data_IF_840143933779
#
_entry.id   IF_840143933779
#
_cell.length_a   1.000
_cell.length_b   1.000
_cell.length_c   1.000
_cell.angle_alpha   90.00
_cell.angle_beta   90.00
_cell.angle_gamma   90.00
#
_symmetry.space_group_name_H-M   'P 1'
#
loop_
_entity.id
_entity.type
_entity.pdbx_description
1 polymer ?
#
# COMPACT_ATOMS: atom_id res chain seq x y z
N UNK A 1 -39.73 93.28 -22.56
CA UNK A 1 -38.87 92.26 -21.85
C UNK A 1 -39.14 90.70 -21.06
N UNK A 2 -40.24 90.97 -20.79
CA UNK A 2 -40.74 89.39 -20.35
C UNK A 2 -41.40 88.63 -20.98
N UNK A 3 -42.15 88.81 -22.52
CA UNK A 3 -42.41 88.07 -23.36
C UNK A 3 -41.39 87.17 -24.58
N UNK A 4 -40.19 87.99 -24.60
CA UNK A 4 -38.90 86.92 -25.30
C UNK A 4 -38.32 86.27 -23.97
N UNK A 5 -38.28 86.63 -23.39
CA UNK A 5 -37.27 85.67 -22.38
C UNK A 5 -38.27 84.24 -22.08
N UNK A 6 -39.90 84.57 -22.20
CA UNK A 6 -40.39 83.52 -22.03
C UNK A 6 -40.12 82.70 -23.01
N UNK A 7 -40.38 82.79 -24.22
CA UNK A 7 -40.20 82.27 -25.46
C UNK A 7 -38.87 81.76 -26.03
N UNK A 8 -37.49 82.53 -25.65
CA UNK A 8 -36.17 81.47 -25.04
C UNK A 8 -36.73 80.48 -24.56
N UNK A 9 -37.35 80.45 -23.04
CA UNK A 9 -37.22 79.44 -22.46
C UNK A 9 -38.12 78.42 -22.85
N UNK A 10 -38.84 78.48 -23.26
CA UNK A 10 -39.83 77.71 -24.22
C UNK A 10 -38.97 76.86 -25.28
N UNK A 11 -38.13 77.56 -26.05
CA UNK A 11 -38.04 76.87 -26.77
C UNK A 11 -36.09 75.96 -26.75
N UNK A 12 -35.68 76.39 -25.61
CA UNK A 12 -34.80 76.01 -24.48
C UNK A 12 -35.64 74.13 -23.71
N UNK A 13 -36.97 74.63 -23.34
CA UNK A 13 -37.11 73.47 -22.94
C UNK A 13 -37.63 72.28 -23.89
N UNK A 14 -38.23 72.85 -24.90
CA UNK A 14 -38.31 71.99 -26.18
C UNK A 14 -36.92 71.45 -26.61
N UNK A 15 -36.17 72.11 -26.71
CA UNK A 15 -34.90 71.42 -27.12
C UNK A 15 -34.65 70.64 -26.39
N UNK A 16 -34.73 70.55 -25.06
CA UNK A 16 -34.11 69.72 -24.16
C UNK A 16 -35.45 68.28 -23.95
N UNK A 17 -36.39 68.33 -23.87
CA UNK A 17 -37.10 67.49 -23.69
C UNK A 17 -37.36 66.49 -25.52
N UNK A 18 -37.03 67.54 -26.24
CA UNK A 18 -36.84 66.39 -27.70
C UNK A 18 -35.75 65.71 -28.16
N UNK A 19 -34.31 66.03 -26.94
CA UNK A 19 -33.24 65.43 -26.37
C UNK A 19 -33.22 64.39 -26.51
N UNK A 20 -34.05 64.64 -24.99
CA UNK A 20 -34.66 63.50 -23.94
C UNK A 20 -35.48 62.43 -24.49
N UNK A 21 -36.21 62.38 -25.37
CA UNK A 21 -37.11 62.16 -26.00
C UNK A 21 -35.94 61.09 -27.21
N UNK A 22 -35.35 61.81 -27.81
CA UNK A 22 -34.02 60.62 -28.42
C UNK A 22 -33.19 59.74 -27.88
N UNK A 23 -33.01 60.62 -26.77
CA UNK A 23 -32.26 59.19 -25.94
C UNK A 23 -32.78 58.40 -25.11
N UNK A 24 -33.71 58.40 -24.83
CA UNK A 24 -34.83 57.35 -24.04
C UNK A 24 -34.73 56.04 -24.51
N UNK A 25 -35.28 56.14 -25.78
CA UNK A 25 -35.38 54.69 -26.20
C UNK A 25 -34.09 53.92 -26.26
N UNK A 26 -33.26 54.71 -26.65
CA UNK A 26 -31.68 54.57 -26.76
C UNK A 26 -31.18 53.69 -25.48
N UNK A 27 -31.91 54.30 -24.35
CA UNK A 27 -31.39 53.77 -22.83
C UNK A 27 -32.01 52.66 -22.53
N UNK A 28 -33.57 52.45 -23.10
CA UNK A 28 -34.19 51.37 -22.98
C UNK A 28 -34.22 50.43 -23.59
N UNK A 29 -33.88 50.31 -24.80
CA UNK A 29 -33.25 49.11 -25.49
C UNK A 29 -31.97 48.64 -25.14
N UNK A 30 -30.79 49.58 -24.62
CA UNK A 30 -29.65 49.24 -24.03
C UNK A 30 -29.73 48.58 -22.69
N UNK A 31 -30.73 48.44 -21.66
CA UNK A 31 -31.56 48.20 -20.82
C UNK A 31 -32.13 46.59 -21.02
N UNK A 32 -32.70 46.95 -22.15
CA UNK A 32 -33.52 45.55 -22.65
C UNK A 32 -32.19 44.49 -23.27
N UNK A 33 -31.24 45.04 -24.03
CA UNK A 33 -30.40 44.17 -24.32
C UNK A 33 -29.59 43.67 -22.95
N UNK A 34 -28.95 44.39 -22.38
CA UNK A 34 -28.04 43.61 -20.98
C UNK A 34 -29.30 42.59 -20.40
N UNK A 35 -30.25 42.92 -20.06
CA UNK A 35 -31.33 42.14 -19.39
C UNK A 35 -31.62 40.62 -19.84
N UNK A 36 -31.22 40.71 -21.09
CA UNK A 36 -31.22 39.81 -22.39
C UNK A 36 -30.02 39.15 -22.63
N UNK A 37 -29.25 39.66 -22.10
CA UNK A 37 -27.48 38.98 -22.37
C UNK A 37 -27.40 38.59 -20.62
N UNK A 38 -27.65 39.07 -19.75
CA UNK A 38 -27.72 38.58 -18.13
C UNK A 38 -28.65 37.28 -18.28
N UNK A 39 -30.06 37.21 -18.81
CA UNK A 39 -30.59 36.09 -19.06
C UNK A 39 -30.05 34.63 -20.15
N UNK A 40 -29.51 35.23 -20.68
CA UNK A 40 -28.69 34.34 -21.41
C UNK A 40 -27.93 33.69 -21.01
N UNK A 41 -26.25 34.27 -19.95
CA UNK A 41 -25.45 34.04 -19.22
C UNK A 41 -25.92 32.89 -18.47
N UNK A 42 -26.78 33.62 -17.52
CA UNK A 42 -27.92 32.47 -16.30
C UNK A 42 -27.75 31.26 -17.26
N UNK A 43 -28.81 31.24 -18.37
CA UNK A 43 -29.16 30.30 -19.21
C UNK A 43 -27.94 29.33 -19.13
N UNK A 44 -27.00 29.71 -19.54
CA UNK A 44 -25.39 28.79 -19.95
C UNK A 44 -25.28 28.32 -18.41
N UNK A 45 -24.97 29.10 -17.22
CA UNK A 45 -24.79 28.66 -16.25
C UNK A 45 -25.90 27.39 -15.90
N UNK A 46 -27.22 27.21 -15.68
CA UNK A 46 -28.22 26.75 -15.39
C UNK A 46 -27.80 25.16 -16.21
N UNK A 47 -27.57 25.13 -17.47
CA UNK A 47 -27.31 23.93 -18.71
C UNK A 47 -25.64 23.41 -17.66
N UNK A 48 -24.50 24.19 -17.55
CA UNK A 48 -23.45 23.89 -17.17
C UNK A 48 -23.61 23.08 -16.40
N UNK A 49 -24.40 23.90 -14.71
CA UNK A 49 -24.71 23.09 -13.99
C UNK A 49 -25.77 21.77 -14.12
N UNK A 50 -26.57 21.80 -14.75
CA UNK A 50 -27.52 20.66 -15.00
C UNK A 50 -27.04 19.63 -15.22
N UNK A 51 -25.61 19.63 -16.24
CA UNK A 51 -24.48 18.87 -16.92
C UNK A 51 -23.95 18.23 -15.89
N UNK A 52 -23.18 19.16 -14.96
CA UNK A 52 -22.39 18.49 -14.26
C UNK A 52 -23.10 17.62 -13.05
N UNK A 53 -24.49 18.21 -12.43
CA UNK A 53 -25.02 17.17 -12.06
C UNK A 53 -25.64 15.82 -12.09
N UNK A 54 -26.20 16.16 -13.52
CA UNK A 54 -26.65 14.73 -14.31
C UNK A 54 -25.52 13.80 -14.43
N UNK A 55 -24.33 14.11 -14.95
CA UNK A 55 -22.94 13.56 -15.00
C UNK A 55 -23.16 12.70 -13.39
N UNK A 56 -22.72 13.42 -12.32
CA UNK A 56 -22.37 12.86 -11.29
C UNK A 56 -23.50 12.32 -10.87
N UNK A 57 -24.70 12.20 -11.10
CA UNK A 57 -25.55 11.15 -10.30
C UNK A 57 -25.67 10.12 -11.50
N UNK A 58 -25.71 10.22 -12.58
CA UNK A 58 -25.66 9.26 -13.95
C UNK A 58 -24.48 7.95 -13.24
N UNK A 59 -23.31 9.02 -13.07
CA UNK A 59 -22.17 8.02 -12.85
C UNK A 59 -22.13 7.23 -11.22
N UNK A 60 -22.91 7.90 -10.12
CA UNK A 60 -23.06 7.60 -8.93
C UNK A 60 -23.92 6.18 -9.47
N UNK A 61 -25.05 6.16 -10.23
CA UNK A 61 -25.83 4.64 -10.11
C UNK A 61 -25.47 4.20 -11.00
N UNK A 62 -24.58 4.35 -11.89
CA UNK A 62 -23.80 3.10 -12.68
C UNK A 62 -22.83 2.44 -12.44
N UNK A 63 -21.65 3.35 -11.00
CA UNK A 63 -21.02 2.83 -10.27
C UNK A 63 -21.44 1.84 -9.08
N UNK A 64 -22.79 2.13 -8.56
CA UNK A 64 -23.32 1.48 -7.62
C UNK A 64 -24.25 0.08 -8.25
N UNK A 65 -23.49 -0.35 -9.43
CA UNK A 65 -24.19 -1.53 -9.85
C UNK A 65 -23.83 -2.76 -9.44
N UNK A 66 -24.37 -4.22 -8.97
CA UNK A 66 -23.50 -5.01 -8.42
C UNK A 66 -22.38 -5.56 -9.38
N UNK A 67 -22.87 -5.45 -10.67
CA UNK A 67 -21.38 -5.60 -11.62
C UNK A 67 -19.70 -5.57 -11.45
N UNK A 68 -20.00 -4.11 -10.22
CA UNK A 68 -18.75 -3.43 -10.07
C UNK A 68 -18.29 -3.75 -8.55
N UNK A 69 -18.92 -5.06 -8.07
CA UNK A 69 -18.74 -5.32 -6.55
C UNK A 69 -17.73 -6.60 -6.96
N UNK A 70 -16.52 -6.34 -5.91
CA UNK A 70 -15.13 -7.51 -5.99
C UNK A 70 -15.64 -8.14 -4.21
N UNK A 71 -15.53 -9.16 -4.89
CA UNK A 71 -15.52 -10.35 -3.21
C UNK A 71 -14.08 -11.05 -3.63
N UNK A 72 -13.68 -10.39 -2.01
CA UNK A 72 -12.13 -10.97 -1.65
C UNK A 72 -12.27 -12.73 -1.78
N UNK A 73 -13.35 -13.20 -1.70
CA UNK A 73 -13.84 -14.72 -1.65
C UNK A 73 -12.88 -15.38 -3.24
N UNK A 74 -12.94 -14.35 -4.08
CA UNK A 74 -12.84 -14.89 -5.27
C UNK A 74 -11.33 -15.05 -5.41
N UNK A 75 -10.62 -14.89 -4.42
CA UNK A 75 -9.35 -14.76 -4.34
C UNK A 75 -8.96 -16.48 -4.29
N UNK A 76 -8.75 -17.11 -5.39
CA UNK A 76 -8.10 -18.46 -4.97
C UNK A 76 -6.61 -18.20 -5.13
N UNK A 77 -5.83 -19.00 -3.84
CA UNK A 77 -4.51 -18.58 -3.76
C UNK A 77 -4.40 -20.21 -3.66
N UNK A 78 -3.47 -20.67 -4.43
CA UNK A 78 -2.67 -22.55 -4.34
C UNK A 78 -1.40 -21.81 -3.91
N UNK A 79 -1.32 -22.96 -2.44
CA UNK A 79 -0.78 -23.16 -1.48
C UNK A 79 0.74 -23.77 -2.13
N UNK A 80 2.19 -23.28 -1.94
CA UNK A 80 3.34 -23.67 -2.29
C UNK A 80 3.30 -25.13 -1.51
N UNK A 81 4.56 -26.09 -1.98
CA UNK A 81 4.53 -27.33 -1.47
C UNK A 81 4.94 -26.65 -0.06
N UNK A 82 5.93 -26.05 0.25
CA UNK A 82 6.09 -25.59 1.65
C UNK A 82 5.37 -25.15 2.65
N UNK A 83 4.25 -24.97 2.37
CA UNK A 83 2.69 -24.12 3.00
C UNK A 83 2.09 -25.49 3.28
N UNK A 84 1.90 -25.54 4.56
CA UNK A 84 -0.33 -26.22 5.28
C UNK A 84 -1.10 -25.87 4.41
N UNK A 85 -2.08 -26.66 4.74
CA UNK A 85 -3.37 -26.17 4.31
C UNK A 85 -4.02 -25.10 4.92
N UNK A 86 -3.29 -25.08 5.99
CA UNK A 86 -4.02 -23.96 7.03
C UNK A 86 -3.38 -22.51 6.76
N UNK A 87 -2.28 -22.72 5.56
CA UNK A 87 -1.61 -21.22 5.23
C UNK A 87 -2.53 -20.83 3.88
N UNK A 88 -3.07 -21.75 3.12
CA UNK A 88 -3.96 -21.42 2.27
C UNK A 88 -5.08 -20.62 2.40
N UNK A 89 -6.16 -21.60 3.57
CA UNK A 89 -7.26 -20.69 4.27
C UNK A 89 -6.82 -19.32 5.04
N UNK A 90 -5.54 -19.44 5.71
CA UNK A 90 -5.17 -17.89 6.47
C UNK A 90 -4.66 -17.00 5.61
N UNK A 91 -4.47 -17.47 4.25
CA UNK A 91 -3.94 -16.12 3.16
C UNK A 91 -5.57 -16.23 2.39
N UNK A 92 -6.57 -16.90 2.19
CA UNK A 92 -7.77 -16.90 1.49
C UNK A 92 -8.77 -15.79 2.45
N UNK A 93 -8.71 -15.67 3.88
CA UNK A 93 -9.14 -14.96 4.89
C UNK A 93 -8.70 -14.39 5.77
N UNK A 94 -7.71 -13.62 5.21
CA UNK A 94 -7.40 -12.61 6.11
C UNK A 94 -8.22 -11.39 6.38
N UNK A 95 -8.07 -11.55 8.07
CA UNK A 95 -8.68 -10.47 8.90
C UNK A 95 -8.46 -9.28 8.59
N UNK A 96 -9.84 -8.61 8.30
CA UNK A 96 -9.78 -7.41 7.83
C UNK A 96 -10.33 -6.99 6.57
N UNK A 97 -10.63 -7.87 5.23
CA UNK A 97 -11.47 -7.47 4.83
C UNK A 97 -12.35 -7.45 4.97
N UNK A 98 -13.62 -6.66 3.64
CA UNK A 98 -15.19 -6.78 4.01
C UNK A 98 -15.56 -7.90 2.80
N UNK A 99 -16.86 -8.36 3.19
CA UNK A 99 -17.15 -9.17 2.05
C UNK A 99 -17.62 -8.84 0.76
N UNK A 100 -17.32 -7.44 0.68
CA UNK A 100 -17.78 -6.59 -0.69
C UNK A 100 -17.41 -5.74 -0.72
N UNK A 101 -16.60 -5.04 -1.74
CA UNK A 101 -16.23 -3.45 -2.37
C UNK A 101 -16.72 -3.49 -3.24
N UNK A 102 -16.57 -2.10 -3.63
CA UNK A 102 -17.12 -1.64 -4.86
C UNK A 102 -15.75 -1.09 -5.85
N UNK A 103 -15.46 -1.45 -6.91
CA UNK A 103 -13.94 -1.71 -7.89
C UNK A 103 -14.11 -0.23 -7.62
N UNK A 104 -14.77 1.27 -7.35
CA UNK A 104 -14.51 2.28 -8.04
C UNK A 104 -14.70 3.19 -6.34
N UNK A 105 -14.54 2.16 -5.21
CA UNK A 105 -14.16 2.99 -4.18
C UNK A 105 -12.69 3.69 -3.98
N UNK A 106 -13.37 4.94 -3.13
CA UNK A 106 -11.87 5.78 -3.32
C UNK A 106 -10.45 4.96 -2.41
N UNK A 107 -9.17 4.45 -2.42
CA UNK A 107 -8.41 4.44 -1.70
C UNK A 107 -8.38 2.68 -1.87
N UNK A 108 -9.19 1.84 -2.48
CA UNK A 108 -9.57 0.51 -2.72
C UNK A 108 -8.04 -0.26 -2.55
N UNK A 109 -6.94 -0.38 -3.41
CA UNK A 109 -5.87 -0.64 -3.67
C UNK A 109 -5.33 -0.44 -2.07
N UNK A 110 -5.24 0.85 -2.20
CA UNK A 110 -4.01 0.60 -0.85
C UNK A 110 -4.49 0.11 0.70
N UNK A 111 -6.24 0.06 0.87
CA UNK A 111 -6.34 -0.43 1.84
C UNK A 111 -6.31 -1.89 1.50
N UNK A 112 -6.54 -2.63 0.49
CA UNK A 112 -6.16 -4.47 0.22
C UNK A 112 -4.66 -4.16 0.63
N UNK A 113 -3.58 -3.70 0.23
CA UNK A 113 -2.31 -3.35 0.34
C UNK A 113 -2.17 -3.83 1.71
N UNK A 114 -2.59 -2.67 2.15
CA UNK A 114 -2.60 -2.69 3.49
C UNK A 114 -2.79 -3.85 4.85
N UNK A 115 -3.85 -4.05 4.63
CA UNK A 115 -4.58 -5.37 5.17
C UNK A 115 -3.72 -6.74 5.02
N UNK A 116 -2.98 -6.68 3.83
CA UNK A 116 -2.35 -8.07 3.39
C UNK A 116 -0.93 -7.81 3.79
N UNK A 117 -0.19 -6.66 3.85
CA UNK A 117 1.24 -6.32 4.26
C UNK A 117 0.73 -6.29 6.21
N UNK A 118 -0.51 -6.88 6.48
CA UNK A 118 -0.28 -6.90 7.89
C UNK A 118 -0.44 -8.27 8.45
N UNK A 119 -0.54 -9.14 7.92
CA UNK A 119 -0.15 -10.62 7.77
C UNK A 119 1.41 -11.10 7.65
N UNK A 120 1.25 -12.01 8.65
CA UNK A 120 2.82 -12.77 9.39
C UNK A 120 3.74 -13.14 8.00
N UNK A 121 2.62 -13.70 7.09
CA UNK A 121 2.93 -14.60 6.27
C UNK A 121 3.00 -13.80 4.72
N UNK A 122 2.90 -12.89 4.14
CA UNK A 122 3.20 -12.08 3.06
C UNK A 122 4.60 -10.95 3.69
N UNK A 123 5.31 -11.36 2.85
CA UNK A 123 6.69 -10.28 2.89
C UNK A 123 6.33 -8.93 2.15
N UNK A 124 5.92 -8.86 1.04
CA UNK A 124 5.25 -7.34 0.12
C UNK A 124 3.93 -7.81 -0.54
N UNK A 125 3.61 -6.72 -0.59
CA UNK A 125 2.47 -6.44 -1.47
C UNK A 125 3.25 -5.37 -3.07
N UNK A 126 3.17 -6.39 -4.10
CA UNK A 126 4.14 -6.16 -5.43
C UNK A 126 3.47 -4.96 -6.40
N UNK A 127 2.08 -5.16 -6.57
CA UNK A 127 0.64 -4.49 -6.92
C UNK A 127 -0.19 -4.96 -6.70
N UNK A 128 -1.23 -4.09 -6.47
CA UNK A 128 -3.10 -4.91 -6.59
C UNK A 128 -3.12 -3.67 -7.45
N UNK A 129 -3.72 -4.25 -8.98
CA UNK A 129 -4.38 -3.32 -10.23
C UNK A 129 -5.97 -3.82 -10.40
N UNK A 130 -6.72 -2.87 -10.33
CA UNK A 130 -8.35 -2.92 -10.94
C UNK A 130 -8.56 -3.51 -12.10
N UNK A 131 -9.24 -4.59 -12.53
CA UNK A 131 -9.72 -5.21 -13.55
C UNK A 131 -11.33 -4.89 -13.72
N UNK A 132 -11.44 -4.15 -14.50
CA UNK A 132 -13.10 -4.14 -14.58
C UNK A 132 -13.26 -5.46 -15.13
N UNK A 133 -14.91 -5.61 -15.00
CA UNK A 133 -15.83 -4.98 -13.86
C UNK A 133 -15.60 -4.97 -12.67
N UNK A 134 -15.68 -6.51 -12.10
CA UNK A 134 -15.17 -6.43 -10.85
C UNK A 134 -13.96 -7.19 -10.31
N UNK A 135 -12.62 -7.16 -10.86
CA UNK A 135 -11.52 -7.78 -10.73
C UNK A 135 -10.26 -7.10 -10.03
N UNK A 136 -9.85 -7.82 -8.82
CA UNK A 136 -8.43 -7.26 -8.64
C UNK A 136 -7.52 -8.56 -8.76
N UNK A 137 -6.29 -7.83 -9.58
CA UNK A 137 -5.11 -8.28 -9.87
C UNK A 137 -4.61 -8.10 -8.51
N UNK A 138 -3.67 -9.11 -7.70
CA UNK A 138 -2.89 -8.86 -7.27
C UNK A 138 -1.52 -9.75 -7.52
N UNK A 139 -0.07 -9.07 -7.04
CA UNK A 139 0.81 -10.24 -6.83
C UNK A 139 1.83 -9.44 -5.72
N UNK A 140 1.75 -10.42 -5.06
CA UNK A 140 2.80 -10.51 -3.42
C UNK A 140 3.47 -11.55 -3.69
N UNK A 141 4.26 -11.40 -2.69
CA UNK A 141 5.36 -12.37 -2.22
C UNK A 141 5.44 -13.52 -0.58
N UNK A 142 5.38 -14.35 -0.57
CA UNK A 142 5.16 -15.07 0.35
C UNK A 142 5.94 -14.97 1.37
N UNK A 143 6.13 -14.95 2.87
CA UNK A 143 7.49 -15.24 3.73
C UNK A 143 7.78 -16.83 3.66
N UNK A 144 8.91 -17.00 3.63
CA UNK A 144 9.51 -18.48 3.48
C UNK A 144 11.08 -18.82 4.42
N UNK A 145 10.38 -19.73 5.19
CA UNK A 145 11.03 -20.10 6.49
C UNK A 145 12.55 -20.03 5.58
N UNK A 146 13.63 -19.63 6.10
CA UNK A 146 14.56 -20.31 6.10
C UNK A 146 15.76 -21.04 6.96
N UNK A 147 15.30 -20.93 7.74
CA UNK A 147 15.98 -21.20 9.64
C UNK A 147 15.64 -21.27 10.58
N UNK A 148 16.20 -21.84 11.76
CA UNK A 148 15.73 -21.98 13.09
C UNK A 148 16.18 -20.97 13.67
N UNK A 149 15.94 -20.40 14.64
CA UNK A 149 16.26 -19.83 15.79
C UNK A 149 16.30 -20.47 16.63
N UNK A 150 16.88 -20.98 17.38
CA UNK A 150 17.69 -21.74 18.11
C UNK A 150 18.02 -21.14 19.67
N UNK A 151 16.83 -20.68 20.98
CA UNK A 151 17.01 -20.02 21.89
C UNK A 151 16.90 -20.74 23.29
N UNK A 152 17.78 -20.96 24.25
CA UNK A 152 17.40 -22.03 24.89
C UNK A 152 17.21 -23.24 24.60
N UNK A 153 15.73 -24.00 24.62
CA UNK A 153 15.36 -25.35 24.34
C UNK A 153 14.41 -24.71 23.66
N UNK A 154 13.63 -23.47 23.46
CA UNK A 154 12.54 -23.20 22.40
C UNK A 154 13.25 -23.02 20.95
N UNK A 155 12.40 -23.58 19.76
CA UNK A 155 12.93 -23.58 18.13
C UNK A 155 11.62 -22.17 17.39
N UNK A 156 12.70 -21.34 16.57
CA UNK A 156 11.79 -20.04 16.47
C UNK A 156 11.98 -20.28 14.48
N UNK A 157 10.68 -20.46 14.08
CA UNK A 157 10.92 -19.91 12.61
C UNK A 157 11.54 -18.70 12.17
N UNK A 158 12.11 -18.62 11.21
CA UNK A 158 12.58 -17.14 10.92
C UNK A 158 12.66 -17.04 8.96
N UNK A 159 12.49 -16.18 8.32
CA UNK A 159 12.58 -15.73 6.77
C UNK A 159 14.26 -15.23 6.85
N UNK A 160 14.48 -15.06 5.83
CA UNK A 160 15.45 -13.88 5.33
C UNK A 160 15.90 -12.67 5.48
N UNK A 161 14.41 -11.92 6.08
CA UNK A 161 14.20 -10.64 6.85
C UNK A 161 14.04 -10.53 7.96
N UNK A 162 15.05 -11.75 8.86
CA UNK A 162 14.44 -12.30 9.76
C UNK A 162 13.48 -12.02 10.94
N UNK A 163 12.41 -12.25 9.92
CA UNK A 163 11.02 -11.97 10.54
C UNK A 163 10.85 -13.47 11.22
N UNK A 164 10.22 -13.29 12.68
CA UNK A 164 9.59 -14.32 12.92
C UNK A 164 8.61 -14.89 12.83
N UNK A 165 8.55 -16.57 12.00
CA UNK A 165 7.28 -17.14 11.52
C UNK A 165 6.11 -17.65 12.30
N UNK A 166 5.28 -17.87 12.09
CA UNK A 166 4.46 -19.02 12.64
C UNK A 166 4.19 -20.31 12.54
N UNK A 167 4.88 -21.11 13.01
CA UNK A 167 5.53 -22.61 12.28
C UNK A 167 4.36 -23.62 12.10
N UNK A 168 3.20 -23.44 12.72
CA UNK A 168 1.46 -23.82 11.86
C UNK A 168 1.63 -23.89 10.62
N UNK A 169 1.86 -23.10 10.25
CA UNK A 169 1.50 -22.98 8.59
C UNK A 169 2.81 -23.20 7.50
N UNK A 170 3.99 -24.00 7.95
CA UNK A 170 4.81 -24.16 7.10
C UNK A 170 5.90 -25.34 7.47
N UNK A 171 5.69 -26.32 6.12
CA UNK A 171 6.35 -28.01 6.23
C UNK A 171 7.87 -27.62 6.14
N UNK A 172 8.47 -27.45 7.45
CA UNK A 172 10.11 -26.74 7.33
C UNK A 172 10.60 -27.66 8.03
N UNK A 173 11.91 -28.24 7.57
CA UNK A 173 12.73 -27.63 6.10
C UNK A 173 11.79 -28.25 4.93
N UNK A 174 11.82 -27.25 4.10
CA UNK A 174 10.92 -27.44 2.40
C UNK A 174 12.19 -28.10 1.68
N UNK A 175 13.38 -28.24 2.08
CA UNK A 175 14.46 -28.58 1.16
C UNK A 175 15.80 -29.09 2.59
N UNK A 176 16.37 -30.29 2.26
CA UNK A 176 17.20 -30.93 3.13
C UNK A 176 16.94 -30.82 4.63
N UNK A 177 18.32 -30.58 5.16
CA UNK A 177 18.17 -30.64 6.70
C UNK A 177 18.03 -29.18 7.29
N UNK A 178 17.18 -29.21 8.31
CA UNK A 178 16.76 -27.64 8.76
C UNK A 178 18.28 -26.81 9.68
N UNK A 179 18.64 -25.93 8.68
CA UNK A 179 19.65 -25.18 9.67
C UNK A 179 19.40 -24.22 10.75
N UNK A 180 20.18 -24.39 11.76
CA UNK A 180 19.36 -23.72 13.28
C UNK A 180 20.81 -22.60 13.63
N UNK A 181 20.35 -21.36 13.59
CA UNK A 181 20.91 -20.21 14.24
C UNK A 181 20.79 -20.09 15.38
N UNK A 182 21.80 -20.19 16.24
CA UNK A 182 21.93 -20.50 17.43
C UNK A 182 22.51 -18.90 18.33
N UNK A 183 21.12 -18.56 19.01
CA UNK A 183 21.51 -17.32 19.76
C UNK A 183 21.78 -17.40 21.13
N UNK A 184 22.10 -16.02 21.64
CA UNK A 184 22.46 -16.05 23.03
C UNK A 184 20.90 -15.97 23.81
N UNK A 185 20.68 -16.65 25.16
CA UNK A 185 19.58 -16.70 26.14
C UNK A 185 19.03 -15.69 26.59
N UNK A 186 19.53 -14.22 26.16
CA UNK A 186 19.19 -12.94 26.27
C UNK A 186 18.48 -12.25 25.66
N UNK A 187 18.24 -12.79 24.37
CA UNK A 187 17.59 -12.22 23.14
C UNK A 187 16.31 -12.44 23.34
N UNK A 188 15.78 -11.18 23.18
CA UNK A 188 14.34 -11.01 23.29
C UNK A 188 13.44 -11.61 22.20
N UNK A 189 12.35 -12.42 22.05
CA UNK A 189 11.39 -13.02 20.91
C UNK A 189 10.19 -12.21 20.41
N UNK A 190 10.32 -11.88 19.41
CA UNK A 190 9.62 -10.66 18.83
C UNK A 190 8.18 -11.68 18.65
N UNK A 191 7.10 -11.18 18.46
CA UNK A 191 5.81 -11.60 18.24
C UNK A 191 5.84 -12.25 16.50
N UNK A 192 5.27 -12.74 16.49
CA UNK A 192 4.95 -13.80 14.56
C UNK A 192 4.57 -11.98 14.08
N UNK A 193 5.32 -12.52 12.61
CA UNK A 193 5.25 -10.96 11.78
C UNK A 193 6.40 -10.01 12.08
N UNK A 194 7.24 -10.04 13.05
CA UNK A 194 7.85 -8.70 13.94
C UNK A 194 9.02 -9.67 13.32
N UNK A 195 10.46 -8.55 13.06
CA UNK A 195 11.71 -8.92 12.98
C UNK A 195 12.21 -8.60 14.06
N UNK A 196 13.09 -9.71 14.49
CA UNK A 196 14.49 -10.11 14.83
C UNK A 196 14.95 -8.62 15.51
N UNK A 197 15.00 -7.88 16.41
CA UNK A 197 15.95 -6.71 16.75
C UNK A 197 17.19 -6.91 17.47
N UNK A 198 17.53 -8.28 17.09
CA UNK A 198 19.11 -8.84 17.62
C UNK A 198 20.17 -8.78 16.34
N UNK A 199 20.93 -7.92 16.39
CA UNK A 199 22.01 -8.06 15.44
C UNK A 199 22.94 -9.19 14.97
N UNK A 200 23.13 -10.19 16.53
CA UNK A 200 23.61 -11.05 15.71
C UNK A 200 22.78 -12.16 15.13
N UNK A 201 21.53 -12.16 15.30
CA UNK A 201 20.83 -12.81 14.75
C UNK A 201 20.44 -12.53 13.30
N UNK A 202 20.59 -11.12 12.98
CA UNK A 202 20.75 -10.70 11.63
C UNK A 202 21.78 -10.97 11.12
N UNK A 203 23.22 -10.87 11.59
CA UNK A 203 24.64 -11.33 11.00
C UNK A 203 24.15 -12.67 10.89
N UNK A 204 23.75 -13.73 11.36
CA UNK A 204 23.77 -14.98 11.27
C UNK A 204 22.55 -15.68 9.90
N UNK A 205 21.72 -15.21 9.69
CA UNK A 205 20.62 -14.59 8.81
C UNK A 205 21.49 -14.49 7.68
N UNK A 206 22.29 -13.24 7.71
CA UNK A 206 22.57 -12.45 6.63
C UNK A 206 24.09 -13.90 5.79
N UNK A 207 24.74 -14.10 6.59
CA UNK A 207 26.06 -15.25 6.55
C UNK A 207 24.80 -16.36 6.07
N UNK A 208 24.12 -16.69 6.28
CA UNK A 208 23.13 -17.63 5.98
C UNK A 208 22.95 -17.90 4.34
N UNK A 209 22.37 -16.79 4.23
CA UNK A 209 21.96 -16.14 2.60
C UNK A 209 22.84 -15.69 1.73
N UNK A 210 24.18 -15.51 2.41
CA UNK A 210 25.71 -15.71 1.76
C UNK A 210 25.94 -17.30 1.56
N UNK A 211 26.02 -18.32 2.29
CA UNK A 211 26.42 -19.13 2.20
C UNK A 211 25.49 -19.76 1.14
N UNK A 212 24.24 -19.35 1.53
CA UNK A 212 23.21 -20.58 0.17
C UNK A 212 23.39 -19.75 -1.07
N UNK A 213 23.68 -18.34 -1.33
CA UNK A 213 23.61 -17.94 -2.40
C UNK A 213 25.16 -18.58 -3.23
N UNK A 214 26.13 -18.56 -3.01
CA UNK A 214 27.67 -19.64 -2.72
C UNK A 214 27.48 -20.84 -3.24
N UNK A 215 25.71 -21.74 -2.59
CA UNK A 215 26.10 -23.31 -2.32
C UNK A 215 27.17 -23.34 -1.00
N UNK A 216 27.57 -23.12 -0.43
CA UNK A 216 28.46 -23.46 0.61
C UNK A 216 28.16 -24.27 1.51
N UNK A 217 26.90 -23.76 2.00
CA UNK A 217 25.42 -24.52 2.90
C UNK A 217 25.50 -25.65 1.88
N UNK A 218 25.58 -26.17 1.21
CA UNK A 218 25.12 -27.43 0.61
C UNK A 218 26.91 -28.43 0.33
N UNK A 219 27.76 -27.19 -0.12
CA UNK A 219 29.40 -27.90 -0.30
C UNK A 219 29.81 -28.54 1.39
N UNK A 220 29.93 -27.64 2.42
CA UNK A 220 29.96 -27.97 3.42
C UNK A 220 29.02 -28.69 4.51
N UNK A 221 28.04 -29.18 3.81
CA UNK A 221 26.69 -29.79 5.15
C UNK A 221 26.55 -28.53 6.44
N UNK A 222 26.41 -27.31 6.23
CA UNK A 222 26.07 -26.96 7.03
C UNK A 222 25.23 -26.85 7.57
N UNK A 223 24.60 -27.56 9.39
CA UNK A 223 23.14 -27.64 10.08
C UNK A 223 23.16 -26.59 10.74
N UNK A 224 24.32 -25.84 11.47
CA UNK A 224 24.01 -24.54 12.66
C UNK A 224 25.06 -23.39 12.53
N UNK A 225 24.66 -22.27 12.56
CA UNK A 225 25.54 -21.15 12.61
C UNK A 225 25.56 -20.29 13.83
N UNK A 226 26.35 -20.75 15.06
CA UNK A 226 26.71 -20.11 15.89
C UNK A 226 26.91 -18.39 16.33
N UNK A 227 25.68 -17.67 16.99
CA UNK A 227 26.07 -16.43 16.79
C UNK A 227 25.98 -15.96 18.56
N UNK A 228 25.76 -17.45 19.12
CA UNK A 228 25.46 -16.48 20.29
C UNK A 228 27.12 -16.05 21.58
N UNK A 229 28.38 -15.93 20.61
CA UNK A 229 29.28 -15.12 21.42
C UNK A 229 30.00 -14.54 20.69
N UNK A 230 28.40 -13.76 19.26
CA UNK A 230 28.57 -12.30 18.37
C UNK A 230 28.85 -11.18 19.99
N UNK A 231 29.78 -10.16 20.00
CA UNK A 231 29.86 -8.95 20.92
C UNK A 231 30.43 -9.61 22.51
N UNK A 232 30.73 -10.81 23.11
CA UNK A 232 31.92 -11.43 23.98
C UNK A 232 33.06 -10.54 23.73
N UNK A 233 33.86 -10.31 23.72
CA UNK A 233 35.40 -10.26 23.98
C UNK A 233 35.69 -11.53 24.59
N UNK A 234 36.60 -12.40 23.56
CA UNK A 234 37.44 -13.43 24.30
C UNK A 234 38.91 -12.60 24.80
N UNK A 235 39.47 -13.41 25.33
CA UNK A 235 40.32 -13.27 26.27
C UNK A 235 41.41 -13.14 24.82
N UNK A 236 41.44 -13.62 23.89
CA UNK A 236 41.95 -13.40 22.28
C UNK A 236 41.37 -11.80 21.28
N UNK A 237 40.40 -11.02 21.97
CA UNK A 237 39.93 -10.12 21.40
C UNK A 237 39.19 -10.54 19.92
N UNK A 238 39.38 -11.96 19.38
CA UNK A 238 38.37 -12.56 18.34
C UNK A 238 37.24 -12.37 18.98
N UNK A 239 35.99 -11.67 18.36
CA UNK A 239 34.54 -12.55 18.03
C UNK A 239 34.40 -13.14 16.67
N UNK A 240 33.28 -14.23 17.26
CA UNK A 240 33.47 -15.18 16.10
C UNK A 240 32.11 -16.24 15.51
N UNK A 241 31.63 -16.21 14.46
CA UNK A 241 30.38 -16.82 14.38
C UNK A 241 31.26 -18.50 14.44
N UNK A 242 30.61 -18.90 14.42
CA UNK A 242 31.02 -20.24 14.19
C UNK A 242 30.13 -21.35 13.76
N UNK A 243 30.50 -22.09 12.45
CA UNK A 243 29.66 -23.14 11.75
C UNK A 243 29.94 -24.27 12.39
N UNK A 244 28.76 -25.23 12.01
CA UNK A 244 29.52 -26.64 12.36
C UNK A 244 27.96 -27.22 11.43
N UNK A 245 29.30 -28.42 10.99
CA UNK A 245 28.48 -29.28 9.67
C UNK A 245 27.97 -30.49 10.00
N UNK A 246 27.16 -31.36 9.31
CA UNK A 246 26.47 -32.15 9.61
C UNK A 246 27.50 -33.40 10.45
N UNK A 247 28.48 -33.79 9.94
CA UNK A 247 30.19 -34.39 9.97
C UNK A 247 30.50 -33.95 11.82
N UNK A 248 30.39 -33.15 12.29
CA UNK A 248 30.73 -32.70 13.61
C UNK A 248 31.43 -31.71 13.29
N UNK A 249 32.37 -30.95 12.17
CA UNK A 249 33.26 -30.26 12.13
C UNK A 249 33.09 -29.23 12.39
N UNK A 250 33.80 -28.09 12.98
CA UNK A 250 33.85 -26.83 13.45
C UNK A 250 34.43 -26.02 12.85
N UNK A 251 33.98 -24.70 11.93
CA UNK A 251 34.41 -23.71 11.72
C UNK A 251 34.70 -22.78 12.29
N UNK A 252 35.24 -21.88 12.64
CA UNK A 252 35.33 -20.97 12.56
C UNK A 252 35.23 -19.27 11.88
N UNK A 253 34.22 -18.56 11.53
CA UNK A 253 34.09 -17.99 10.61
C UNK A 253 34.83 -16.45 11.02
N UNK A 254 35.17 -16.18 11.40
CA UNK A 254 35.63 -14.80 11.50
C UNK A 254 34.59 -13.59 11.80
N UNK A 255 34.57 -12.78 11.51
CA UNK A 255 33.97 -11.36 12.22
C UNK A 255 33.04 -11.37 10.35
N UNK A 256 31.42 -10.87 10.63
CA UNK A 256 30.59 -10.79 9.13
C UNK A 256 31.14 -9.43 8.83
N UNK A 257 31.67 -10.02 7.46
CA UNK A 257 32.12 -8.63 6.81
C UNK A 257 31.42 -7.66 6.92
N UNK A 258 31.71 -6.42 7.49
CA UNK A 258 31.13 -5.39 6.99
C UNK A 258 31.52 -4.40 6.17
N UNK A 259 30.78 -4.69 4.81
CA UNK A 259 31.01 -3.88 4.37
C UNK A 259 30.30 -2.69 4.28
#
# INVERSE_FOLDING_TARGET
MKKLLKVQYDKVVNLIKGKIATVKPYFENMRKASILFILKLALVVVVVFSVIWLSKFGWKRLTEQDIFVVSPATFSFEAPDWATDEFAHEINNIHGLKDKYNIFEKDLTKKIVNVYESSPLISKVNYVQRELPNRLKMKFELRRPVAIVKRKRKKYLVDKDCVRLPKKFYNYPVEGDPIYIISKKSVKVPKYGEKWKDRSIEDGISLLNYLRHNKVDKLLKIVSIDVSKIGDRNKDGKIGVELWTKDGAKIKWGFSAQS
#
